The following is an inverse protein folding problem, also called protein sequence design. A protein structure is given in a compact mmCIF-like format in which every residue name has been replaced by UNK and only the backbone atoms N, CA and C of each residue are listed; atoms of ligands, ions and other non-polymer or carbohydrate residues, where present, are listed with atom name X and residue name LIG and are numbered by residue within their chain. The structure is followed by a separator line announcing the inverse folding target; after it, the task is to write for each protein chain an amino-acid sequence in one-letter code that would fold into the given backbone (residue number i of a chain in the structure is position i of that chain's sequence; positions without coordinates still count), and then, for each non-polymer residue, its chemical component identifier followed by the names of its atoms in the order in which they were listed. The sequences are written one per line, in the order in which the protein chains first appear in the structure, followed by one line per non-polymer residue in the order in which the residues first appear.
data_IF_717483215115
#
_entry.id   IF_717483215115
#
_cell.length_a   1.000
_cell.length_b   1.000
_cell.length_c   1.000
_cell.angle_alpha   90.00
_cell.angle_beta   90.00
_cell.angle_gamma   90.00
#
_symmetry.space_group_name_H-M   'P 1'
#
loop_
_entity.id
_entity.type
_entity.pdbx_description
1 polymer ?
#
# COMPACT_ATOMS: atom_id res chain seq x y z
N UNK A 1 -6.17 31.05 -23.66
CA UNK A 1 -7.86 30.66 -22.92
C UNK A 1 -8.34 28.78 -23.17
N UNK A 2 -7.71 27.97 -22.65
CA UNK A 2 -8.70 26.71 -22.37
C UNK A 2 -7.82 26.26 -20.96
N UNK A 3 -7.95 26.38 -19.64
CA UNK A 3 -7.40 26.88 -18.41
C UNK A 3 -8.59 25.41 -18.06
N UNK A 4 -8.80 24.05 -18.24
CA UNK A 4 -10.06 23.98 -18.27
C UNK A 4 -10.15 22.30 -17.80
N UNK A 5 -8.79 21.72 -17.70
CA UNK A 5 -9.08 20.00 -17.44
C UNK A 5 -7.84 19.68 -16.47
N UNK A 6 -7.83 20.18 -15.30
CA UNK A 6 -7.22 20.06 -13.95
C UNK A 6 -7.92 19.60 -12.85
N UNK A 7 -8.56 18.24 -13.04
CA UNK A 7 -9.69 18.25 -12.05
C UNK A 7 -8.41 17.66 -10.62
N UNK A 8 -8.34 18.74 -9.97
CA UNK A 8 -7.07 18.32 -8.51
C UNK A 8 -8.10 17.63 -7.54
N UNK A 9 -8.22 16.26 -7.30
CA UNK A 9 -8.81 15.77 -6.57
C UNK A 9 -8.12 15.72 -5.37
N UNK A 10 -8.20 17.11 -4.11
CA UNK A 10 -7.73 17.21 -3.18
C UNK A 10 -7.46 16.61 -2.04
N UNK A 11 -8.89 15.10 -2.00
CA UNK A 11 -9.34 14.13 -1.38
C UNK A 11 -8.20 13.05 -1.34
N UNK A 12 -7.03 12.76 -2.27
CA UNK A 12 -6.34 11.83 -2.49
C UNK A 12 -5.02 12.17 -1.97
N UNK A 13 -4.91 13.74 -1.56
CA UNK A 13 -3.96 13.93 -0.55
C UNK A 13 -3.98 13.74 0.64
N UNK A 14 -3.30 13.32 0.72
CA UNK A 14 -3.00 12.76 3.12
C UNK A 14 -3.53 11.34 2.96
N UNK A 15 -4.03 10.58 2.34
CA UNK A 15 -4.42 8.78 2.49
C UNK A 15 -3.49 8.31 3.17
N UNK A 16 -2.00 8.73 2.96
CA UNK A 16 -0.89 7.75 3.38
C UNK A 16 -0.69 8.50 4.83
N UNK A 17 -0.51 9.75 4.99
CA UNK A 17 -0.48 10.38 6.13
C UNK A 17 -1.44 9.67 7.34
N UNK A 18 -2.60 9.81 6.93
CA UNK A 18 -4.10 9.30 7.89
C UNK A 18 -3.48 8.39 7.81
N UNK A 19 -3.40 7.72 7.05
CA UNK A 19 -3.08 5.13 7.11
C UNK A 19 -1.30 5.91 8.21
N UNK A 20 -0.73 6.39 7.89
CA UNK A 20 0.29 6.51 8.97
C UNK A 20 0.18 6.77 10.20
N UNK A 21 -0.65 7.77 10.52
CA UNK A 21 -0.82 7.95 12.10
C UNK A 21 -2.28 7.00 12.41
N UNK A 22 -2.53 6.09 11.49
CA UNK A 22 -3.66 5.44 12.44
C UNK A 22 -2.61 4.56 12.67
N UNK A 23 -2.00 3.24 11.90
CA UNK A 23 -0.72 2.74 12.05
C UNK A 23 0.13 3.06 13.44
N UNK A 24 0.42 4.28 13.70
CA UNK A 24 1.29 4.80 14.90
C UNK A 24 0.27 4.58 15.88
N UNK A 25 -0.32 5.53 16.03
CA UNK A 25 -1.73 5.30 17.08
C UNK A 25 -2.15 4.05 17.80
N UNK A 26 -2.23 3.23 16.68
CA UNK A 26 -2.86 1.30 17.38
C UNK A 26 -1.82 1.49 17.85
N UNK A 27 0.04 1.21 17.33
CA UNK A 27 1.19 0.95 17.59
C UNK A 27 1.18 1.19 19.31
N UNK A 28 1.16 2.14 19.43
CA UNK A 28 1.66 3.54 20.53
C UNK A 28 0.46 2.85 21.54
N UNK A 29 -0.98 2.44 21.16
CA UNK A 29 -1.31 2.31 22.48
C UNK A 29 -1.58 0.76 22.45
N UNK A 30 -0.51 -0.21 22.08
CA UNK A 30 -0.30 -1.60 21.96
C UNK A 30 -1.96 -2.17 21.69
N UNK A 31 -3.12 -1.84 20.55
CA UNK A 31 -3.85 -1.87 20.29
C UNK A 31 -4.20 -3.34 19.37
N UNK A 32 -2.93 -3.59 18.91
CA UNK A 32 -3.25 -4.75 18.19
C UNK A 32 -1.86 -5.27 18.21
N UNK A 33 -1.44 -6.77 17.87
CA UNK A 33 -0.05 -7.52 17.84
C UNK A 33 0.09 -7.02 16.31
N UNK A 34 -0.61 -7.50 15.39
CA UNK A 34 -0.22 -7.37 13.93
C UNK A 34 -1.05 -6.25 12.81
N UNK A 35 -0.32 -6.01 12.15
CA UNK A 35 -0.93 -5.31 11.27
C UNK A 35 -0.61 -5.70 9.76
N UNK A 36 -1.70 -5.81 8.87
CA UNK A 36 -1.32 -6.05 7.45
C UNK A 36 -2.05 -5.35 6.34
N UNK A 37 -1.03 -4.46 5.87
CA UNK A 37 -1.26 -3.04 5.23
C UNK A 37 -1.20 -3.57 3.74
N UNK A 38 -1.89 -3.31 3.12
CA UNK A 38 -2.60 -3.65 1.74
C UNK A 38 -2.61 -2.36 0.72
N UNK A 39 -1.02 -2.12 0.32
CA UNK A 39 -1.05 -0.95 -0.80
C UNK A 39 -0.04 -1.77 -1.52
N UNK A 40 -0.11 -0.76 -2.95
CA UNK A 40 1.15 -0.64 -3.76
C UNK A 40 2.05 0.39 -3.78
N UNK A 41 1.68 1.27 -2.95
CA UNK A 41 3.27 2.20 -2.53
C UNK A 41 4.11 1.69 -1.22
N UNK A 42 5.07 2.28 -1.31
CA UNK A 42 6.45 1.91 -1.02
C UNK A 42 6.59 3.33 0.85
N UNK A 43 5.62 4.18 0.49
CA UNK A 43 5.65 5.46 1.11
C UNK A 43 5.62 4.93 2.70
N UNK A 44 5.01 4.13 3.18
CA UNK A 44 4.76 3.31 4.24
C UNK A 44 5.95 2.60 5.17
N UNK A 45 7.05 2.77 4.62
CA UNK A 45 8.32 2.25 5.62
C UNK A 45 8.84 3.02 6.92
N UNK A 46 8.42 4.34 7.08
CA UNK A 46 8.00 4.94 7.91
C UNK A 46 7.51 4.81 9.60
N UNK A 47 5.88 3.92 8.68
CA UNK A 47 4.94 3.64 9.60
C UNK A 47 5.10 2.06 10.09
N UNK A 48 5.87 1.29 9.14
CA UNK A 48 6.33 -0.28 9.38
C UNK A 48 7.65 -0.21 10.44
N UNK A 49 8.78 0.82 10.68
CA UNK A 49 9.32 0.64 11.42
C UNK A 49 9.16 1.16 12.42
N UNK A 50 7.96 2.22 12.97
CA UNK A 50 7.62 2.39 14.07
C UNK A 50 6.65 1.34 14.93
N UNK A 51 5.74 0.73 14.01
CA UNK A 51 5.15 -0.59 13.84
C UNK A 51 5.93 -1.96 14.91
N UNK A 52 6.82 -2.13 14.12
CA UNK A 52 7.79 -3.13 13.87
C UNK A 52 8.78 -3.04 15.75
N UNK A 53 9.30 -1.44 16.23
CA UNK A 53 10.33 -1.50 17.08
C UNK A 53 8.87 -0.97 18.49
N UNK A 54 7.86 -1.16 18.45
CA UNK A 54 6.68 -1.06 19.51
C UNK A 54 6.41 -2.82 19.99
N UNK A 55 7.24 -3.64 18.40
CA UNK A 55 6.94 -5.30 19.10
C UNK A 55 5.50 -5.61 18.37
N UNK A 56 5.05 -4.90 17.19
CA UNK A 56 4.07 -5.14 16.41
C UNK A 56 4.54 -5.89 15.02
N UNK A 57 3.83 -6.95 14.56
CA UNK A 57 4.57 -7.66 13.27
C UNK A 57 3.75 -6.98 12.42
N UNK A 58 4.34 -6.21 11.28
CA UNK A 58 3.86 -5.35 10.41
C UNK A 58 4.12 -6.49 8.70
N UNK A 59 3.21 -6.78 8.28
CA UNK A 59 2.98 -7.05 6.73
C UNK A 59 2.38 -6.32 5.88
N UNK A 60 3.24 -6.54 5.00
CA UNK A 60 2.66 -5.83 3.19
C UNK A 60 2.30 -6.73 2.20
N UNK A 61 1.21 -6.21 1.77
CA UNK A 61 0.44 -7.10 0.27
C UNK A 61 0.56 -5.88 -0.41
N UNK A 62 1.45 -6.00 -1.09
CA UNK A 62 1.63 -5.29 -2.63
C UNK A 62 0.45 -4.70 -3.98
N UNK A 63 -0.22 -5.86 -3.93
CA UNK A 63 -1.29 -6.19 -4.66
C UNK A 63 -0.84 -6.60 -6.15
N UNK A 64 0.60 -7.29 -6.00
CA UNK A 64 1.07 -7.56 -7.21
C UNK A 64 2.26 -6.43 -7.85
N UNK A 65 1.98 -5.04 -7.21
CA UNK A 65 3.22 -4.28 -7.33
C UNK A 65 4.48 -4.56 -7.60
N UNK A 66 5.55 -3.75 -8.23
CA UNK A 66 6.64 -4.38 -8.13
C UNK A 66 6.98 -3.47 -6.98
N UNK A 67 7.32 -3.55 -5.45
CA UNK A 67 8.17 -2.71 -4.33
C UNK A 67 9.44 -2.91 -4.71
N UNK A 68 10.42 -1.17 -3.99
CA UNK A 68 11.38 -1.36 -4.28
C UNK A 68 11.49 -2.05 -3.16
N UNK A 69 12.99 -2.67 -2.77
CA UNK A 69 14.01 -3.32 -2.99
C UNK A 69 14.02 -2.75 -0.86
N UNK A 70 13.98 -1.69 -1.04
CA UNK A 70 14.44 -0.92 0.34
C UNK A 70 13.41 -1.31 1.33
N UNK A 71 12.06 -1.94 0.83
CA UNK A 71 10.98 -1.85 1.66
C UNK A 71 10.66 -3.30 2.31
N UNK A 72 11.72 -4.42 1.67
CA UNK A 72 11.60 -5.71 1.85
C UNK A 72 12.58 -5.40 2.99
N UNK A 73 13.78 -4.61 3.04
CA UNK A 73 14.47 -5.08 4.23
C UNK A 73 13.79 -4.13 6.00
N UNK A 74 12.84 -4.01 5.48
CA UNK A 74 12.02 -3.39 6.38
C UNK A 74 10.54 -3.34 7.26
N UNK A 75 10.06 -4.63 6.25
CA UNK A 75 9.16 -5.53 6.49
C UNK A 75 9.07 -7.28 7.42
N UNK A 76 7.88 -7.28 8.24
CA UNK A 76 8.13 -8.65 8.65
C UNK A 76 8.07 -10.08 7.59
N UNK A 77 6.95 -9.31 6.85
CA UNK A 77 7.05 -10.40 5.42
C UNK A 77 6.06 -9.64 4.43
N UNK A 78 6.40 -10.60 3.25
CA UNK A 78 5.90 -9.70 1.93
C UNK A 78 4.92 -10.79 1.56
N UNK A 79 3.31 -10.88 1.64
CA UNK A 79 2.60 -11.80 1.33
C UNK A 79 1.19 -11.66 0.80
N UNK A 80 1.11 -11.47 -1.11
CA UNK A 80 -0.35 -11.27 -1.59
C UNK A 80 -1.69 -12.24 -1.62
N UNK A 81 -1.91 -12.06 -0.98
CA UNK A 81 -3.30 -12.96 -0.55
C UNK A 81 -4.38 -12.46 -1.68
N UNK A 82 -4.12 -11.68 -2.44
CA UNK A 82 -5.29 -11.76 -4.11
C UNK A 82 -4.92 -12.63 -5.09
N UNK A 83 -6.06 -13.09 -5.81
CA UNK A 83 -5.18 -14.27 -7.08
C UNK A 83 -4.61 -13.06 -8.28
N UNK A 84 -3.57 -13.68 -8.25
CA UNK A 84 -3.02 -12.62 -9.32
C UNK A 84 -3.64 -12.77 -11.19
N UNK A 85 -4.13 -11.17 -11.22
CA UNK A 85 -5.10 -11.09 -11.82
C UNK A 85 -4.38 -11.78 -13.14
N UNK A 86 -4.87 -12.99 -14.14
CA UNK A 86 -4.46 -13.54 -15.27
C UNK A 86 -4.15 -12.10 -16.11
N UNK A 87 -3.76 -12.35 -17.07
CA UNK A 87 -3.91 -10.90 -18.38
C UNK A 87 -4.78 -11.88 -19.11
N UNK A 88 -5.86 -10.82 -19.35
CA UNK A 88 -6.85 -11.09 -19.83
C UNK A 88 -6.52 -11.23 -21.49
N UNK A 89 -6.64 -12.55 -21.69
CA UNK A 89 -6.38 -12.89 -23.26
C UNK A 89 -7.18 -11.57 -24.18
N UNK A 90 -6.29 -10.67 -24.89
CA UNK A 90 -7.11 -10.12 -26.06
C UNK A 90 -7.24 -10.98 -27.04
N UNK A 91 -8.82 -11.30 -27.05
CA UNK A 91 -9.86 -11.62 -28.21
C UNK A 91 -9.26 -11.12 -29.34
N UNK A 92 -8.50 -10.91 -30.45
CA UNK A 92 -8.76 -10.45 -31.22
C UNK A 92 -9.80 -9.56 -32.23
N UNK A 93 -10.30 -8.59 -32.75
CA UNK A 93 -10.93 -7.60 -32.94
C UNK A 93 -11.62 -8.60 -34.44
N UNK A 94 -13.08 -8.34 -33.53
CA UNK A 94 -13.95 -9.67 -35.21
C UNK A 94 -13.62 -8.68 -35.99
N UNK A 95 -13.28 -9.68 -37.06
CA UNK A 95 -12.71 -9.21 -38.36
C UNK A 95 -13.87 -8.85 -39.02
N UNK A 96 -13.93 -7.36 -39.76
CA UNK A 96 -14.77 -6.80 -40.47
C UNK A 96 -15.45 -7.98 -41.91
#
# INVERSE_FOLDING_TARGET
LAETDVFYSVTQQGVDMRIGLDIASMAFKRQVDQIILVAGDSDFVPAAKLARREGIDFILDPMWASIRDDLHEHIDGLRSVFQRPTPTETKPPPNP
#
